data_IF_908491300369
#
_entry.id   IF_908491300369
#
_cell.length_a   1.000
_cell.length_b   1.000
_cell.length_c   1.000
_cell.angle_alpha   90.00
_cell.angle_beta   90.00
_cell.angle_gamma   90.00
#
_symmetry.space_group_name_H-M   'P 1'
#
loop_
_entity.id
_entity.type
_entity.pdbx_description
1 polymer ?
#
# COMPACT_ATOMS: atom_id res chain seq x y z
N UNK A 1 -9.31 -22.42 -16.68
CA UNK A 1 -8.62 -21.74 -15.85
C UNK A 1 -10.24 -20.90 -15.95
N UNK A 2 -10.59 -20.59 -14.71
CA UNK A 2 -11.73 -19.51 -14.46
C UNK A 2 -11.02 -18.08 -13.92
N UNK A 3 -10.64 -17.51 -14.29
CA UNK A 3 -10.30 -16.05 -14.30
C UNK A 3 -11.07 -15.12 -13.93
N UNK A 4 -11.52 -14.19 -13.33
CA UNK A 4 -12.34 -12.85 -13.22
C UNK A 4 -11.56 -11.62 -13.09
N UNK A 5 -11.77 -10.79 -13.34
CA UNK A 5 -11.68 -9.28 -13.32
C UNK A 5 -12.68 -8.01 -12.87
N UNK A 6 -12.45 -7.43 -12.18
CA UNK A 6 -13.61 -6.40 -12.09
C UNK A 6 -12.82 -4.59 -12.06
N UNK A 7 -13.21 -4.00 -12.76
CA UNK A 7 -12.45 -2.47 -12.91
C UNK A 7 -12.65 -1.32 -11.54
N UNK A 8 -12.09 -1.07 -10.88
CA UNK A 8 -11.64 -0.20 -10.01
C UNK A 8 -12.26 1.03 -10.40
N UNK A 9 -13.18 1.40 -9.91
CA UNK A 9 -13.30 2.99 -10.48
C UNK A 9 -14.11 3.36 -8.66
N UNK A 10 -13.81 4.32 -8.29
CA UNK A 10 -13.72 5.14 -7.33
C UNK A 10 -14.00 6.56 -7.74
N UNK A 11 -14.83 7.42 -7.22
CA UNK A 11 -14.91 8.73 -8.00
C UNK A 11 -14.65 9.87 -6.35
N UNK A 12 -14.68 8.64 -5.13
CA UNK A 12 -14.72 9.35 -3.95
C UNK A 12 -14.18 8.45 -2.81
N UNK A 13 -13.62 9.28 -1.67
CA UNK A 13 -13.20 7.99 -1.31
C UNK A 13 -13.67 7.01 -0.65
N UNK A 14 -13.70 5.77 -0.69
CA UNK A 14 -14.14 4.47 -0.15
C UNK A 14 -13.59 3.50 0.11
N UNK A 15 -14.39 3.24 1.42
CA UNK A 15 -13.91 1.98 2.60
C UNK A 15 -14.37 0.60 2.09
N UNK A 16 -13.47 -0.54 1.80
CA UNK A 16 -13.67 -1.78 1.51
C UNK A 16 -13.54 -2.13 2.78
N UNK A 17 -14.96 -3.04 3.60
CA UNK A 17 -14.26 -3.41 5.05
C UNK A 17 -13.41 -4.13 4.91
N UNK A 18 -12.98 -5.38 5.83
CA UNK A 18 -11.47 -6.39 6.41
C UNK A 18 -12.91 -7.59 5.44
N UNK A 19 -12.23 -8.10 4.42
CA UNK A 19 -12.90 -9.36 4.18
C UNK A 19 -11.49 -10.24 3.06
N UNK A 20 -11.81 -11.19 2.74
CA UNK A 20 -11.13 -12.61 1.96
C UNK A 20 -11.88 -13.39 0.98
N UNK A 21 -10.89 -13.48 0.12
CA UNK A 21 -11.55 -14.11 -1.35
C UNK A 21 -10.72 -15.87 -1.25
N UNK A 22 -10.98 -16.81 -1.75
CA UNK A 22 -10.29 -17.94 -2.49
C UNK A 22 -9.18 -17.67 -3.18
N UNK A 23 -9.58 -16.72 -3.67
CA UNK A 23 -8.59 -16.28 -5.20
C UNK A 23 -7.31 -15.32 -4.73
N UNK A 24 -6.46 -15.33 -5.32
CA UNK A 24 -5.48 -13.94 -5.03
C UNK A 24 -5.54 -13.09 -6.14
N UNK A 25 -5.02 -11.96 -5.54
CA UNK A 25 -5.86 -10.60 -6.62
C UNK A 25 -4.42 -10.21 -6.81
N UNK A 26 -4.59 -9.56 -8.12
CA UNK A 26 -3.40 -8.72 -8.67
C UNK A 26 -4.23 -7.47 -8.70
N UNK A 27 -3.66 -6.42 -8.54
CA UNK A 27 -4.01 -4.83 -8.57
C UNK A 27 -3.37 -4.02 -9.27
N UNK A 28 -3.64 -3.66 -10.27
CA UNK A 28 -2.97 -2.14 -11.55
C UNK A 28 -3.90 -1.27 -10.95
N UNK A 29 -3.37 -0.24 -10.64
CA UNK A 29 -4.20 1.28 -10.18
C UNK A 29 -3.01 2.23 -11.58
N UNK A 30 -3.78 2.21 -12.48
CA UNK A 30 -4.20 3.23 -13.69
C UNK A 30 -3.92 5.08 -12.91
N UNK A 31 -4.75 5.18 -11.58
CA UNK A 31 -4.71 6.91 -11.72
C UNK A 31 -5.44 6.90 -9.58
N UNK A 32 -5.03 7.61 -9.27
CA UNK A 32 -4.90 7.64 -7.97
C UNK A 32 -4.35 7.01 -6.74
N UNK A 33 -4.97 6.86 -5.69
CA UNK A 33 -4.26 5.97 -4.61
C UNK A 33 -5.30 5.04 -3.58
N UNK A 34 -4.89 3.66 -3.32
CA UNK A 34 -5.70 2.92 -2.15
C UNK A 34 -4.63 2.71 -1.22
N UNK A 35 -5.41 3.30 -0.37
CA UNK A 35 -4.17 2.34 0.90
C UNK A 35 -4.90 0.84 1.23
N UNK A 36 -3.88 -0.48 1.44
CA UNK A 36 -4.22 -1.34 1.54
C UNK A 36 -3.77 -2.03 2.73
N UNK A 37 -4.52 -2.91 3.44
CA UNK A 37 -4.13 -3.00 5.03
C UNK A 37 -4.26 -4.60 5.13
N UNK A 38 -3.59 -5.58 5.68
CA UNK A 38 -3.46 -6.81 6.07
C UNK A 38 -2.91 -7.05 7.48
N UNK A 39 -3.43 -8.23 7.88
CA UNK A 39 -2.56 -8.69 9.33
C UNK A 39 -0.76 -8.41 9.02
N UNK A 40 -0.50 -6.89 10.00
CA UNK A 40 0.51 -6.60 10.54
C UNK A 40 1.11 -5.89 8.72
N UNK A 41 0.38 -5.41 8.03
CA UNK A 41 1.21 -4.52 7.45
C UNK A 41 0.14 -3.22 6.33
N UNK A 42 0.59 -2.05 6.26
CA UNK A 42 -0.24 -1.37 5.58
C UNK A 42 0.89 -0.60 4.46
N UNK A 43 0.01 -0.72 3.28
CA UNK A 43 0.49 -0.50 2.22
C UNK A 43 -0.22 0.83 1.24
N UNK A 44 0.63 1.81 0.96
CA UNK A 44 0.19 2.63 -0.21
C UNK A 44 0.34 2.44 -1.48
N UNK A 45 -0.84 2.17 -2.43
CA UNK A 45 -0.70 1.63 -3.44
C UNK A 45 -0.55 2.89 -4.65
N UNK A 46 -0.42 3.17 -5.43
CA UNK A 46 -0.42 4.37 -6.22
C UNK A 46 -0.53 3.86 -7.90
N UNK A 47 -0.73 4.66 -8.98
CA UNK A 47 -0.71 4.50 -10.00
C UNK A 47 1.23 4.12 -10.25
N UNK A 48 0.88 2.72 -11.32
CA UNK A 48 2.30 2.51 -11.49
C UNK A 48 2.56 1.46 -10.71
N UNK A 49 1.76 1.11 -9.88
CA UNK A 49 2.12 0.12 -8.91
C UNK A 49 1.60 -1.55 -9.03
N UNK A 50 1.80 -2.54 -9.22
CA UNK A 50 1.45 -3.96 -9.02
C UNK A 50 1.18 -4.24 -7.56
N UNK A 51 0.15 -4.44 -7.30
CA UNK A 51 -0.25 -5.26 -5.69
C UNK A 51 -0.59 -6.67 -6.05
N UNK A 52 -0.40 -7.31 -5.50
CA UNK A 52 -0.51 -8.84 -5.23
C UNK A 52 -0.64 -8.83 -3.51
N UNK A 53 -2.13 -9.81 -3.54
CA UNK A 53 -2.49 -10.69 -2.23
C UNK A 53 -3.09 -11.91 -2.27
N UNK A 54 -2.30 -12.88 -1.97
CA UNK A 54 -2.06 -13.97 -1.64
C UNK A 54 -3.86 -14.49 -1.32
N UNK A 55 -4.30 -16.03 -2.15
CA UNK A 55 -5.81 -16.21 -1.43
C UNK A 55 -5.62 -16.45 -0.17
N UNK A 56 -7.08 -16.24 0.62
CA UNK A 56 -7.50 -16.46 1.91
C UNK A 56 -6.56 -15.30 2.66
N UNK A 57 -6.39 -14.25 2.22
CA UNK A 57 -5.49 -13.22 3.36
C UNK A 57 -6.51 -12.20 3.58
N UNK A 58 -6.31 -12.44 4.47
CA UNK A 58 -7.58 -11.07 5.11
C UNK A 58 -7.21 -9.93 5.15
N UNK A 59 -8.12 -8.96 4.47
CA UNK A 59 -7.59 -7.24 4.20
C UNK A 59 -8.65 -6.22 3.98
N UNK A 60 -8.72 -5.21 3.97
CA UNK A 60 -8.86 -4.19 4.05
C UNK A 60 -8.49 -3.33 2.67
N UNK A 61 -9.55 -2.35 2.46
CA UNK A 61 -9.20 -1.41 1.08
C UNK A 61 -9.31 0.33 1.35
N UNK A 62 -8.67 1.07 1.55
CA UNK A 62 -9.74 2.18 1.35
C UNK A 62 -9.00 3.15 0.05
N UNK A 63 -9.69 3.67 -0.92
CA UNK A 63 -9.81 4.53 -2.20
C UNK A 63 -9.95 5.72 -1.30
N UNK A 64 -8.61 6.61 -1.27
CA UNK A 64 -7.90 7.63 -0.91
C UNK A 64 -8.83 9.16 -1.91
N UNK A 65 -10.08 8.65 -2.65
CA UNK A 65 -10.29 9.64 -3.49
C UNK A 65 -10.69 8.92 -4.80
N UNK A 66 -10.69 9.87 -6.06
CA UNK A 66 -10.81 9.20 -7.41
C UNK A 66 -9.49 8.17 -7.75
N UNK A 67 -9.84 6.77 -7.78
CA UNK A 67 -9.49 5.72 -8.33
C UNK A 67 -9.50 5.30 -9.18
N UNK A 68 -9.14 4.66 -10.15
CA UNK A 68 -8.86 4.00 -11.57
C UNK A 68 -7.89 2.55 -11.81
N UNK A 69 -8.48 1.56 -12.63
CA UNK A 69 -7.81 0.82 -12.46
C UNK A 69 -8.17 -1.17 -12.85
N UNK A 70 -7.44 -1.57 -12.57
CA UNK A 70 -7.93 -3.08 -12.87
C UNK A 70 -7.66 -4.49 -11.45
N UNK A 71 -8.71 -5.18 -11.24
CA UNK A 71 -8.34 -6.37 -9.86
C UNK A 71 -8.78 -7.38 -11.26
N UNK A 72 -7.55 -8.32 -11.27
CA UNK A 72 -7.86 -9.51 -11.65
C UNK A 72 -7.62 -10.76 -10.47
N UNK A 73 -8.71 -11.58 -10.34
CA UNK A 73 -8.50 -13.17 -9.67
C UNK A 73 -7.91 -13.92 -10.16
N UNK A 74 -7.56 -14.73 -9.56
CA UNK A 74 -6.78 -15.60 -9.79
C UNK A 74 -7.34 -16.74 -9.31
N UNK A 75 -7.37 -18.13 -10.02
CA UNK A 75 -7.46 -19.32 -9.36
C UNK A 75 -6.28 -19.59 -7.97
N UNK A 76 -7.11 -20.40 -7.11
CA UNK A 76 -6.16 -21.10 -6.19
C UNK A 76 -4.43 -21.79 -6.88
N UNK A 77 -5.18 -22.24 -7.94
CA UNK A 77 -4.30 -23.06 -8.31
C UNK A 77 -3.07 -22.91 -9.05
N UNK A 78 -3.04 -21.65 -9.57
CA UNK A 78 -2.55 -20.52 -10.21
C UNK A 78 -1.36 -19.96 -9.16
N UNK A 79 -1.93 -20.01 -8.14
CA UNK A 79 -0.95 -18.75 -7.25
C UNK A 79 0.10 -19.42 -6.55
N UNK A 80 0.29 -20.61 -6.89
CA UNK A 80 1.38 -21.86 -6.29
C UNK A 80 2.45 -21.09 -6.41
N UNK A 81 3.19 -20.68 -7.28
CA UNK A 81 4.23 -19.90 -8.06
C UNK A 81 4.25 -18.60 -7.22
N UNK A 82 3.68 -18.17 -6.79
CA UNK A 82 3.71 -16.24 -6.44
C UNK A 82 4.09 -16.16 -4.72
N UNK A 83 4.36 -15.07 -4.09
CA UNK A 83 4.27 -15.26 -2.79
C UNK A 83 3.27 -15.79 -2.01
N UNK A 84 3.75 -16.29 -1.23
CA UNK A 84 2.84 -16.62 -0.02
C UNK A 84 2.19 -15.48 0.99
N UNK A 85 3.30 -14.49 1.15
CA UNK A 85 2.50 -12.75 1.46
C UNK A 85 2.35 -12.03 0.39
N UNK A 86 1.86 -10.98 0.73
CA UNK A 86 1.35 -9.94 -0.10
C UNK A 86 2.73 -9.05 0.15
N UNK A 87 2.58 -8.33 -1.37
CA UNK A 87 3.23 -8.10 -2.12
C UNK A 87 3.10 -6.36 -2.90
N UNK A 88 4.00 -5.79 -3.14
CA UNK A 88 3.50 -4.16 -3.85
C UNK A 88 5.21 -4.21 -4.62
N UNK A 89 4.49 -4.09 -5.76
CA UNK A 89 5.89 -4.27 -6.97
C UNK A 89 5.69 -2.76 -7.54
N UNK A 90 6.81 -2.45 -8.40
CA UNK A 90 6.67 -1.39 -9.85
C UNK A 90 5.98 -2.02 -10.73
N UNK A 91 5.22 -1.33 -11.42
CA UNK A 91 4.83 -2.17 -12.41
C UNK A 91 5.35 -2.18 -13.76
N UNK A 92 5.69 -2.42 -14.85
CA UNK A 92 6.88 -2.04 -15.63
C UNK A 92 5.42 -2.41 -16.82
N UNK A 93 6.03 -1.38 -17.99
CA UNK A 93 5.17 -1.08 -19.27
C UNK A 93 4.25 -2.88 -19.49
N UNK A 94 4.98 -4.11 -19.41
CA UNK A 94 4.78 -4.95 -19.91
C UNK A 94 3.88 -6.13 -19.01
N UNK A 95 4.14 -6.10 -17.74
CA UNK A 95 2.89 -5.83 -16.78
C UNK A 95 1.89 -5.27 -16.67
N UNK A 96 2.10 -4.13 -16.83
CA UNK A 96 0.54 -3.22 -16.72
C UNK A 96 0.01 -3.52 -18.41
N UNK A 97 0.38 -3.68 -19.76
CA UNK A 97 -0.25 -3.93 -20.48
C UNK A 97 -0.92 -5.50 -20.61
N UNK A 98 -0.11 -6.68 -20.32
CA UNK A 98 -0.70 -7.67 -19.09
C UNK A 98 -2.00 -7.78 -18.77
N UNK A 99 -1.91 -7.03 -17.97
CA UNK A 99 -2.95 -6.49 -16.90
C UNK A 99 -4.29 -6.21 -17.24
N UNK A 100 -4.21 -5.29 -18.00
CA UNK A 100 -5.11 -4.38 -18.96
C UNK A 100 -5.72 -5.33 -20.11
N UNK A 101 -5.03 -5.86 -20.84
CA UNK A 101 -5.45 -7.42 -21.95
C UNK A 101 -5.95 -8.31 -21.26
N UNK A 102 -5.31 -8.94 -20.06
CA UNK A 102 -6.21 -10.02 -19.16
C UNK A 102 -7.37 -9.59 -18.85
N UNK A 103 -7.87 -8.21 -17.89
CA UNK A 103 -8.80 -7.72 -18.01
C UNK A 103 -10.00 -7.84 -18.73
N UNK A 104 -10.19 -8.03 -20.05
CA UNK A 104 -10.81 -7.88 -21.17
C UNK A 104 -11.49 -9.31 -21.56
N UNK A 105 -10.60 -10.43 -20.63
CA UNK A 105 -11.09 -11.83 -21.34
C UNK A 105 -12.37 -12.66 -20.55
N UNK A 106 -12.69 -13.26 -21.51
CA UNK A 106 -14.02 -13.87 -20.61
C UNK A 106 -13.71 -15.65 -20.12
N UNK A 107 -14.63 -15.80 -19.34
CA UNK A 107 -13.84 -17.28 -18.84
C UNK A 107 -14.73 -18.18 -20.26
N UNK A 108 -14.34 -19.31 -20.13
CA UNK A 108 -13.41 -20.41 -20.25
C UNK A 108 -12.27 -19.46 -21.08
N UNK A 109 -10.92 -19.36 -20.66
CA UNK A 109 -9.89 -19.06 -21.21
C UNK A 109 -9.33 -20.01 -22.14
N UNK A 110 -8.81 -19.57 -23.53
CA UNK A 110 -8.10 -20.66 -24.79
C UNK A 110 -6.58 -20.63 -24.28
N UNK A 111 -6.02 -21.39 -24.99
CA UNK A 111 -4.50 -21.61 -24.62
C UNK A 111 -3.62 -20.43 -24.74
N UNK A 112 -3.64 -19.11 -25.73
CA UNK A 112 -3.12 -18.33 -26.14
C UNK A 112 -3.69 -16.91 -24.83
N UNK A 113 -4.56 -17.26 -24.00
CA UNK A 113 -5.03 -16.02 -23.13
C UNK A 113 -4.06 -16.56 -21.72
N UNK A 114 -4.54 -18.14 -21.52
CA UNK A 114 -3.53 -18.52 -20.73
C UNK A 114 -2.13 -18.16 -20.81
N UNK A 115 -1.83 -18.60 -21.72
CA UNK A 115 0.16 -18.28 -22.04
C UNK A 115 0.38 -16.65 -21.60
N UNK A 116 -0.91 -15.66 -22.12
CA UNK A 116 -0.79 -14.57 -21.19
C UNK A 116 -0.48 -14.34 -19.77
N UNK A 117 -1.50 -15.10 -19.00
CA UNK A 117 -1.57 -15.19 -17.88
C UNK A 117 -0.61 -15.85 -16.94
N UNK A 118 0.27 -16.94 -17.54
CA UNK A 118 1.87 -17.45 -17.51
C UNK A 118 3.14 -16.40 -17.37
N UNK A 119 2.74 -15.77 -18.44
CA UNK A 119 3.73 -14.42 -18.56
C UNK A 119 4.02 -13.53 -17.23
N UNK A 120 2.14 -12.88 -17.13
CA UNK A 120 2.27 -12.27 -16.23
C UNK A 120 2.25 -12.52 -14.58
N UNK A 121 2.31 -14.17 -14.28
CA UNK A 121 3.00 -14.63 -13.13
C UNK A 121 4.11 -14.61 -13.53
N UNK A 122 4.83 -15.13 -14.37
CA UNK A 122 6.51 -14.73 -15.09
C UNK A 122 7.40 -13.43 -14.13
N UNK A 123 6.49 -12.74 -14.49
CA UNK A 123 6.89 -10.82 -14.62
C UNK A 123 6.82 -10.82 -12.96
N UNK A 124 6.09 -10.97 -11.99
CA UNK A 124 5.41 -11.16 -10.79
C UNK A 124 6.33 -11.77 -9.69
N UNK A 125 6.71 -12.52 -10.06
CA UNK A 125 7.98 -13.58 -9.37
C UNK A 125 9.35 -12.81 -9.86
N UNK A 126 9.68 -11.96 -10.74
CA UNK A 126 10.87 -11.97 -10.72
C UNK A 126 11.33 -10.33 -10.48
N UNK A 127 10.41 -9.66 -10.03
CA UNK A 127 9.83 -8.08 -9.76
C UNK A 127 10.40 -7.86 -8.38
N UNK A 128 11.25 -6.97 -7.81
CA UNK A 128 11.56 -6.95 -6.26
C UNK A 128 10.78 -6.06 -5.63
N UNK A 129 10.59 -6.05 -4.44
CA UNK A 129 9.72 -5.26 -3.53
C UNK A 129 9.70 -4.20 -3.47
N UNK A 130 8.64 -3.42 -3.61
CA UNK A 130 8.23 -1.88 -3.55
C UNK A 130 8.89 -0.98 -1.97
N UNK A 131 9.31 -0.27 -1.44
CA UNK A 131 9.17 0.25 -0.54
C UNK A 131 8.19 0.90 0.07
N UNK A 132 7.20 0.62 -0.45
CA UNK A 132 5.57 1.36 -0.34
C UNK A 132 5.15 0.29 0.67
N UNK A 133 6.01 -0.18 1.90
CA UNK A 133 5.36 -1.04 3.01
C UNK A 133 5.22 -0.20 4.28
N UNK A 134 4.57 -0.28 5.06
CA UNK A 134 4.87 0.11 6.54
C UNK A 134 4.28 -1.05 7.42
N UNK A 135 5.36 -1.34 8.26
CA UNK A 135 4.91 -2.25 8.84
C UNK A 135 4.07 -2.27 10.46
N UNK A 136 3.03 -2.23 10.60
CA UNK A 136 2.08 -2.57 11.74
C UNK A 136 2.54 -3.39 12.78
N UNK A 137 2.54 -3.13 14.01
CA UNK A 137 3.08 -4.04 15.32
C UNK A 137 1.85 -4.34 15.66
N UNK A 138 2.02 -5.75 16.58
CA UNK A 138 0.84 -7.22 16.55
C UNK A 138 0.43 -6.49 18.08
N UNK A 139 1.42 -6.29 18.96
CA UNK A 139 0.65 -5.47 20.55
C UNK A 139 -0.42 -4.82 19.83
N UNK A 140 -2.08 -4.83 20.72
CA UNK A 140 -2.96 -3.86 20.64
C UNK A 140 -2.49 -2.50 21.49
N UNK A 141 -1.81 -2.26 21.94
CA UNK A 141 -1.41 -1.01 22.38
C UNK A 141 -0.12 -0.28 21.75
N UNK A 142 0.74 -1.24 20.98
CA UNK A 142 1.45 -0.31 19.86
C UNK A 142 0.43 -0.05 18.71
N UNK A 143 -0.32 -1.19 18.09
CA UNK A 143 -0.91 -0.48 17.09
C UNK A 143 -2.37 0.23 17.32
N UNK A 144 -2.57 0.76 18.41
CA UNK A 144 -3.58 1.41 18.51
C UNK A 144 -2.83 2.60 18.58
N UNK A 145 -1.37 3.18 18.82
CA UNK A 145 -0.57 3.76 18.84
C UNK A 145 -0.20 4.14 17.09
N UNK A 146 0.25 3.07 15.98
CA UNK A 146 0.37 3.47 15.17
C UNK A 146 -1.17 3.90 14.31
N UNK A 147 -2.78 3.48 14.76
CA UNK A 147 -3.34 3.88 14.52
C UNK A 147 -3.78 5.35 14.36
N UNK A 148 -3.14 5.69 15.19
CA UNK A 148 -3.40 7.29 15.77
C UNK A 148 -2.33 8.06 15.20
N UNK A 149 -1.07 7.69 14.56
CA UNK A 149 -0.30 7.93 14.15
C UNK A 149 -1.01 8.27 12.57
N UNK A 150 -1.54 6.87 11.73
CA UNK A 150 -1.91 7.28 10.22
C UNK A 150 -3.11 8.07 10.38
N UNK A 151 -3.58 8.19 11.25
CA UNK A 151 -5.26 8.93 11.52
C UNK A 151 -4.73 10.30 11.47
N UNK A 152 -3.61 10.68 11.98
CA UNK A 152 -3.48 12.33 12.44
C UNK A 152 -1.89 12.34 12.31
N UNK A 153 -1.62 12.34 11.47
CA UNK A 153 -0.02 12.50 11.08
C UNK A 153 0.65 13.82 11.41
N UNK A 154 -0.03 14.54 11.70
CA UNK A 154 0.35 16.28 12.30
C UNK A 154 0.64 15.82 13.59
N UNK A 155 -0.08 15.23 14.30
CA UNK A 155 -0.15 15.25 15.76
C UNK A 155 0.98 15.27 16.35
N UNK A 156 1.43 16.33 17.31
CA UNK A 156 3.08 16.47 17.76
C UNK A 156 3.28 15.60 19.31
N UNK A 157 2.41 15.05 19.75
CA UNK A 157 2.90 14.25 21.03
C UNK A 157 4.16 13.74 20.77
N UNK A 158 4.84 13.64 21.76
CA UNK A 158 6.45 13.24 22.04
C UNK A 158 6.05 11.44 22.39
N UNK A 159 6.99 10.96 22.06
CA UNK A 159 7.14 9.40 22.40
C UNK A 159 6.57 8.85 23.64
N UNK A 160 7.06 10.26 24.42
CA UNK A 160 6.53 9.37 25.95
C UNK A 160 5.16 9.90 26.10
N UNK A 161 4.74 10.76 25.62
CA UNK A 161 3.31 11.43 25.53
C UNK A 161 2.22 10.24 25.08
N UNK A 162 2.70 9.74 23.68
CA UNK A 162 2.60 8.48 23.19
C UNK A 162 2.49 7.17 23.71
N UNK A 163 3.50 6.91 24.98
CA UNK A 163 3.52 5.36 25.34
C UNK A 163 2.66 5.95 26.54
N UNK A 164 2.40 7.05 27.33
CA UNK A 164 1.55 6.91 28.45
C UNK A 164 0.30 6.87 28.04
N UNK A 165 -0.41 7.58 26.59
CA UNK A 165 -1.55 7.18 25.79
C UNK A 165 -2.00 5.52 25.97
N UNK A 166 -0.84 4.59 25.66
CA UNK A 166 -1.06 3.93 25.08
C UNK A 166 -0.75 3.20 26.54
N UNK A 167 -0.84 3.57 27.99
CA UNK A 167 -0.47 2.29 29.25
C UNK A 167 1.13 1.64 29.03
N UNK A 168 2.08 2.21 28.06
CA UNK A 168 2.98 2.17 28.30
C UNK A 168 4.31 2.72 29.27
N UNK A 169 5.64 2.44 29.42
CA UNK A 169 6.36 3.09 29.60
C UNK A 169 7.43 3.42 27.90
N UNK A 170 7.97 4.67 28.35
CA UNK A 170 8.71 4.96 26.71
C UNK A 170 9.65 3.66 26.39
N UNK A 171 10.84 3.44 27.69
CA UNK A 171 11.62 2.06 27.21
C UNK A 171 10.35 0.46 26.08
N UNK A 172 9.64 0.65 27.15
CA UNK A 172 8.76 -0.40 26.15
C UNK A 172 8.28 -0.35 25.23
N UNK A 173 8.30 0.69 24.73
CA UNK A 173 7.26 1.16 23.85
C UNK A 173 8.84 1.06 22.61
N UNK A 174 10.01 1.98 22.88
CA UNK A 174 10.99 1.69 21.99
C UNK A 174 11.71 0.31 21.73
N UNK A 175 11.53 -0.23 22.46
CA UNK A 175 11.84 -1.59 22.65
C UNK A 175 11.00 -2.76 21.52
N UNK A 176 9.73 -2.72 21.94
CA UNK A 176 8.59 -3.60 21.34
C UNK A 176 8.66 -3.09 19.85
N UNK A 177 8.65 -1.70 19.67
CA UNK A 177 8.08 -1.18 18.31
C UNK A 177 9.31 -1.21 17.34
N UNK A 178 10.31 -1.50 17.97
CA UNK A 178 11.45 -1.48 17.13
C UNK A 178 11.77 -3.64 16.80
N UNK A 179 11.53 -4.46 17.85
CA UNK A 179 11.16 -5.57 17.71
C UNK A 179 10.25 -6.60 17.11
N UNK A 180 9.16 -5.31 16.54
CA UNK A 180 8.04 -5.41 16.13
C UNK A 180 8.20 -4.99 14.50
N UNK A 181 8.51 -4.29 14.08
CA UNK A 181 8.17 -3.66 13.11
C UNK A 181 9.51 -3.50 12.11
N UNK A 182 10.84 -3.63 13.09
CA UNK A 182 11.91 -3.62 12.49
C UNK A 182 12.76 -2.24 12.92
N UNK A 183 11.73 -1.08 13.31
CA UNK A 183 12.10 0.32 13.03
C UNK A 183 12.20 0.57 14.63
N UNK A 184 12.76 2.04 14.52
CA UNK A 184 12.58 2.74 15.66
C UNK A 184 11.25 3.43 15.16
N UNK A 185 10.95 4.02 16.94
CA UNK A 185 9.36 4.31 17.03
C UNK A 185 9.70 6.12 15.73
N UNK A 186 10.55 6.76 16.07
CA UNK A 186 10.75 8.03 15.51
C UNK A 186 10.79 7.45 13.97
N UNK A 187 11.59 6.77 13.25
CA UNK A 187 11.63 6.39 12.17
C UNK A 187 10.41 5.97 11.36
N UNK A 188 9.61 5.20 12.58
CA UNK A 188 8.07 4.45 11.58
C UNK A 188 7.16 5.55 11.28
N UNK A 189 7.27 6.83 12.51
CA UNK A 189 6.19 8.05 12.39
C UNK A 189 6.59 8.73 11.10
N UNK A 190 8.06 8.83 10.73
CA UNK A 190 8.49 9.40 9.79
C UNK A 190 7.89 9.09 8.11
N UNK A 191 7.71 7.64 8.49
CA UNK A 191 7.75 6.71 6.91
C UNK A 191 6.18 7.11 7.20
N UNK A 192 5.08 6.82 8.11
CA UNK A 192 3.96 6.90 8.44
C UNK A 192 3.56 8.77 7.62
N UNK A 193 4.01 9.08 8.09
CA UNK A 193 4.11 10.66 7.50
C UNK A 193 3.91 10.58 6.13
N UNK A 194 4.83 10.13 5.72
CA UNK A 194 5.51 10.39 4.54
C UNK A 194 4.76 9.72 3.53
N UNK A 195 3.58 8.05 3.60
CA UNK A 195 3.19 7.46 3.02
C UNK A 195 1.92 8.16 3.05
N UNK A 196 1.63 9.09 4.25
CA UNK A 196 -0.02 9.12 4.66
C UNK A 196 0.14 10.16 3.53
N UNK A 197 1.52 11.21 3.17
CA UNK A 197 1.38 12.43 2.50
C UNK A 197 0.67 12.30 0.73
N UNK A 198 1.00 10.99 0.63
CA UNK A 198 0.49 10.64 -1.02
C UNK A 198 -0.96 10.53 -1.20
N UNK A 199 -1.85 10.41 -0.13
CA UNK A 199 -3.44 10.76 -0.53
C UNK A 199 -3.82 12.34 -0.99
N UNK A 200 -2.86 13.01 -0.14
CA UNK A 200 -3.17 14.51 -0.38
C UNK A 200 -3.00 15.32 -1.57
N UNK A 201 -1.27 14.06 -1.95
CA UNK A 201 -0.52 14.55 -2.90
C UNK A 201 -1.48 14.28 -4.61
N UNK A 202 -2.12 13.14 -4.35
CA UNK A 202 -2.37 12.37 -5.67
C UNK A 202 -3.99 13.10 -5.56
N UNK A 203 -4.35 13.80 -4.55
CA UNK A 203 -6.04 14.45 -4.77
C UNK A 203 -5.07 16.11 -5.64
N UNK A 204 -4.18 16.13 -5.68
CA UNK A 204 -3.52 17.81 -6.20
C UNK A 204 -3.37 18.85 -5.23
N UNK A 205 -3.01 18.53 -4.10
CA UNK A 205 -3.25 19.65 -3.00
C UNK A 205 -1.14 19.83 -3.37
N UNK A 206 -1.44 21.42 -3.23
CA UNK A 206 0.19 21.73 -3.08
C UNK A 206 1.21 21.44 -2.01
N UNK A 207 2.42 21.07 -2.34
CA UNK A 207 3.38 20.42 -2.03
C UNK A 207 3.49 21.28 -0.27
N UNK A 208 3.59 22.85 -0.11
CA UNK A 208 3.73 23.18 0.63
C UNK A 208 2.42 22.94 2.09
N UNK A 209 1.15 22.72 1.39
CA UNK A 209 0.11 22.16 2.48
C UNK A 209 0.42 20.82 2.80
N UNK A 210 0.60 19.84 2.15
CA UNK A 210 0.83 18.61 2.34
C UNK A 210 2.06 18.31 3.76
N UNK A 211 2.70 18.88 3.33
CA UNK A 211 4.16 19.16 4.27
C UNK A 211 3.31 19.69 5.67
N UNK A 212 2.58 20.27 5.78
CA UNK A 212 1.84 20.90 6.96
C UNK A 212 1.14 20.35 7.84
N UNK A 213 -0.03 19.63 6.42
CA UNK A 213 -0.69 18.40 7.15
C UNK A 213 0.00 17.21 7.78
N UNK A 214 0.81 17.01 7.04
CA UNK A 214 1.52 16.01 7.73
C UNK A 214 2.57 15.92 8.99
N UNK A 215 2.42 17.52 9.41
CA UNK A 215 3.66 18.04 10.61
C UNK A 215 4.81 18.11 10.62
N UNK A 216 5.03 18.33 9.22
CA UNK A 216 6.34 18.77 8.72
C UNK A 216 6.66 20.82 9.47
N UNK A 217 7.64 20.96 10.39
CA UNK A 217 7.87 22.30 10.38
C UNK A 217 7.87 23.29 9.28
N UNK A 218 8.69 22.41 8.52
CA UNK A 218 9.03 22.77 6.94
C UNK A 218 9.25 22.12 5.97
N UNK A 219 8.28 22.80 4.77
CA UNK A 219 8.67 22.22 3.42
C UNK A 219 10.11 21.66 3.13
N UNK A 220 10.79 22.25 3.31
CA UNK A 220 12.25 21.56 3.09
C UNK A 220 12.60 20.38 3.17
N UNK A 221 12.22 19.77 5.15
CA UNK A 221 12.44 18.31 5.77
C UNK A 221 11.38 17.62 5.13
N UNK A 222 10.10 18.14 4.43
CA UNK A 222 9.20 17.48 4.19
C UNK A 222 9.78 16.79 2.72
N UNK A 223 10.42 17.49 2.02
CA UNK A 223 10.74 16.88 0.83
C UNK A 223 12.16 16.36 0.85
N UNK A 224 13.01 16.46 1.75
CA UNK A 224 14.04 15.21 2.07
C UNK A 224 13.49 14.27 2.79
N UNK A 225 12.53 14.07 3.12
CA UNK A 225 12.02 13.07 3.90
C UNK A 225 11.42 11.83 2.82
N UNK A 226 10.46 12.82 1.92
CA UNK A 226 10.31 12.46 0.81
C UNK A 226 11.21 11.62 -0.39
N UNK A 227 12.11 12.44 -0.76
CA UNK A 227 13.32 12.33 -1.75
C UNK A 227 14.31 10.92 -1.29
N UNK A 228 14.65 11.14 0.20
CA UNK A 228 15.02 9.83 1.29
C UNK A 228 14.49 8.42 0.97
N UNK A 229 12.92 8.59 0.87
CA UNK A 229 11.37 7.47 0.65
C UNK A 229 11.74 7.38 -0.62
N UNK A 230 11.57 7.85 -1.92
CA UNK A 230 10.72 7.34 -3.18
C UNK A 230 11.99 7.90 -4.25
N UNK A 231 13.20 8.61 -3.85
CA UNK A 231 13.99 8.86 -4.65
C UNK A 231 14.05 9.88 -5.45
N UNK A 232 12.41 10.72 -5.32
CA UNK A 232 11.96 11.69 -6.47
C UNK A 232 11.12 12.64 -5.24
N UNK A 233 11.53 14.11 -5.69
CA UNK A 233 10.57 15.29 -4.91
C UNK A 233 8.93 14.67 -4.96
N UNK A 234 8.56 15.20 -3.82
CA UNK A 234 6.89 15.10 -4.26
C UNK A 234 5.84 15.71 -5.16
N UNK A 235 6.53 16.95 -5.98
CA UNK A 235 5.83 17.35 -7.01
C UNK A 235 5.96 16.35 -8.66
N UNK A 236 6.98 15.69 -7.89
CA UNK A 236 6.97 14.48 -9.63
C UNK A 236 6.80 13.42 -9.40
N UNK A 237 5.88 13.10 -8.34
CA UNK A 237 5.60 11.35 -8.43
C UNK A 237 4.41 11.13 -8.74
N UNK A 238 3.47 12.06 -8.95
CA UNK A 238 1.77 12.00 -9.39
C UNK A 238 2.12 12.90 -11.22
N UNK A 239 3.11 13.45 -11.63
CA UNK A 239 2.90 13.87 -12.73
C UNK A 239 3.27 13.14 -13.89
#
# INVERSE_FOLDING_TARGET
MKLHSERLLHAKKHLTPWHQHQQGQVYLLSHGMMMLETAGQQWAMTAGNLGWLPPHCPHQALACGKVIGWILYLPEDCCNTLAATPRLTAANALSSALVERIAQFSAPLDMAQQRLVEVLLDEMRSEEAEPLQLPLPQDPRLLKIAYGLLNDPANDRQQGEWAAWAGLSPRTLSRRFMQETGMSFSRWRQQARVIRSLEALSAGMPVANVANECGYDNVSAYIAAFRQRFGITPGLYFT
#
